data_IF_319296236125
#
_entry.id   IF_319296236125
#
_cell.length_a   1.000
_cell.length_b   1.000
_cell.length_c   1.000
_cell.angle_alpha   90.00
_cell.angle_beta   90.00
_cell.angle_gamma   90.00
#
_symmetry.space_group_name_H-M   'P 1'
#
loop_
_entity.id
_entity.type
_entity.pdbx_description
1 polymer ?
#
# COMPACT_ATOMS: atom_id res chain seq x y z
N UNK A 1 6.68 18.81 7.04
CA UNK A 1 7.14 17.33 7.51
C UNK A 1 8.82 17.31 7.31
N UNK A 2 9.46 17.07 8.62
CA UNK A 2 10.73 17.15 9.17
C UNK A 2 11.63 15.71 7.96
N UNK A 3 12.47 16.10 7.62
CA UNK A 3 12.71 14.74 6.84
C UNK A 3 13.95 14.16 7.82
N UNK A 4 14.53 14.96 8.65
CA UNK A 4 15.52 14.78 10.07
C UNK A 4 14.77 13.40 10.88
N UNK A 5 13.48 14.13 11.19
CA UNK A 5 12.40 12.56 12.22
C UNK A 5 12.07 11.37 11.35
N UNK A 6 12.22 11.44 10.02
CA UNK A 6 12.48 10.11 9.02
C UNK A 6 13.49 9.12 9.39
N UNK A 7 14.69 10.46 9.08
CA UNK A 7 15.42 9.35 9.41
C UNK A 7 15.93 8.85 10.50
N UNK A 8 16.13 9.84 11.71
CA UNK A 8 16.14 9.02 12.86
C UNK A 8 15.40 8.27 13.48
N UNK A 9 13.93 7.74 12.80
CA UNK A 9 13.11 6.40 13.24
C UNK A 9 13.55 5.75 12.03
N UNK A 10 14.23 5.79 11.10
CA UNK A 10 14.79 4.86 10.35
C UNK A 10 16.09 3.96 10.75
N UNK A 11 16.80 4.84 11.25
CA UNK A 11 18.32 4.36 12.31
C UNK A 11 17.71 3.64 13.31
N UNK A 12 16.87 3.85 14.13
CA UNK A 12 16.04 3.20 15.38
C UNK A 12 15.83 1.84 14.54
N UNK A 13 14.94 1.90 13.40
CA UNK A 13 14.53 0.73 12.83
C UNK A 13 15.84 -0.19 12.34
N UNK A 14 16.69 0.16 11.99
CA UNK A 14 18.13 -0.46 11.33
C UNK A 14 18.59 -1.04 12.54
N UNK A 15 18.47 -0.63 13.41
CA UNK A 15 19.36 -0.82 15.22
C UNK A 15 18.29 -2.34 15.60
N UNK A 16 17.15 -2.09 15.35
CA UNK A 16 16.12 -3.06 16.34
C UNK A 16 15.88 -4.71 15.23
N UNK A 17 16.13 -4.26 13.78
CA UNK A 17 16.13 -5.31 12.74
C UNK A 17 17.70 -5.72 12.29
N UNK A 18 19.18 -5.48 13.16
CA UNK A 18 20.32 -5.78 12.75
C UNK A 18 20.55 -7.04 12.36
N UNK A 19 19.56 -8.00 12.73
CA UNK A 19 19.83 -9.34 12.11
C UNK A 19 19.32 -9.17 10.65
N UNK A 20 18.35 -9.11 10.66
CA UNK A 20 17.54 -8.89 8.92
C UNK A 20 18.19 -8.11 8.15
N UNK A 21 19.14 -7.24 8.49
CA UNK A 21 19.85 -5.58 7.64
C UNK A 21 19.84 -5.85 6.12
N UNK A 22 19.96 -7.13 5.93
CA UNK A 22 20.44 -7.32 4.41
C UNK A 22 18.99 -7.48 3.67
N UNK A 23 18.06 -8.37 4.19
CA UNK A 23 16.80 -8.51 3.82
C UNK A 23 15.87 -7.44 3.97
N UNK A 24 15.71 -6.73 4.91
CA UNK A 24 15.32 -5.15 4.93
C UNK A 24 15.61 -4.34 4.24
N UNK A 25 17.38 -3.82 4.29
CA UNK A 25 17.51 -2.87 3.73
C UNK A 25 18.56 -2.52 2.66
N UNK A 26 18.46 -3.71 2.37
CA UNK A 26 19.37 -4.06 1.18
C UNK A 26 18.39 -3.44 -0.30
N UNK A 27 17.48 -3.01 -0.38
CA UNK A 27 16.81 -2.26 -1.12
C UNK A 27 17.26 -0.97 -1.21
N UNK A 28 18.26 -0.19 -0.17
CA UNK A 28 18.64 1.15 -0.36
C UNK A 28 19.90 0.82 -1.40
N UNK A 29 20.47 -0.26 -1.26
CA UNK A 29 21.26 -0.43 -2.37
C UNK A 29 21.62 -0.82 -3.93
N UNK A 30 20.13 -0.42 -4.20
CA UNK A 30 19.45 -0.47 -5.64
C UNK A 30 19.40 1.18 -6.10
N UNK A 31 19.97 1.20 -7.51
CA UNK A 31 19.51 2.97 -7.76
C UNK A 31 17.98 3.19 -7.90
N UNK A 32 17.93 4.29 -6.66
CA UNK A 32 16.66 4.73 -6.16
C UNK A 32 16.61 6.05 -6.68
N UNK A 33 14.89 6.15 -6.96
CA UNK A 33 15.04 7.78 -7.25
C UNK A 33 14.59 8.44 -5.99
N UNK A 34 14.75 9.61 -5.82
CA UNK A 34 14.73 10.60 -4.81
C UNK A 34 13.06 10.66 -4.27
N UNK A 35 12.18 10.32 -5.03
CA UNK A 35 10.90 10.11 -4.85
C UNK A 35 10.59 8.55 -4.34
N UNK A 36 11.32 7.62 -4.71
CA UNK A 36 11.30 6.09 -4.01
C UNK A 36 12.11 6.22 -2.93
N UNK A 37 13.45 6.76 -2.52
CA UNK A 37 14.04 6.80 -1.37
C UNK A 37 13.00 7.23 -0.16
N UNK A 38 12.41 8.28 -0.85
CA UNK A 38 11.56 9.30 0.33
C UNK A 38 10.47 8.42 0.86
N UNK A 39 9.78 8.04 -0.10
CA UNK A 39 8.95 6.72 0.06
C UNK A 39 9.16 5.21 1.31
N UNK A 40 10.30 4.78 0.70
CA UNK A 40 10.71 3.33 1.11
C UNK A 40 11.31 4.28 2.70
N UNK A 41 12.08 4.69 2.74
CA UNK A 41 12.61 5.39 4.20
C UNK A 41 11.36 6.43 4.92
N UNK A 42 10.03 6.74 4.67
CA UNK A 42 9.00 6.89 5.44
C UNK A 42 8.54 5.81 5.88
N UNK A 43 7.97 4.52 4.87
CA UNK A 43 7.32 3.25 5.38
C UNK A 43 7.93 2.55 6.52
N UNK A 44 9.91 2.58 5.84
CA UNK A 44 10.50 2.18 7.27
C UNK A 44 10.26 2.50 8.69
N UNK A 45 10.53 3.90 8.89
CA UNK A 45 10.70 4.72 9.78
C UNK A 45 9.19 4.75 10.41
N UNK A 46 8.05 4.13 9.75
CA UNK A 46 6.38 4.31 10.87
C UNK A 46 6.23 2.68 10.28
N UNK A 47 6.32 1.82 9.96
CA UNK A 47 6.04 0.39 9.85
C UNK A 47 6.26 -0.46 11.29
N UNK A 48 5.27 -1.13 11.88
CA UNK A 48 5.30 -1.80 12.68
C UNK A 48 6.34 -3.05 12.97
N UNK A 49 6.75 -3.28 14.39
CA UNK A 49 7.71 -4.17 14.10
C UNK A 49 7.48 -5.45 13.57
N UNK A 50 6.22 -6.23 13.82
CA UNK A 50 6.02 -7.36 13.18
C UNK A 50 6.26 -7.58 11.65
N UNK A 51 6.31 -6.19 10.98
CA UNK A 51 6.49 -6.20 9.17
C UNK A 51 7.68 -6.25 9.33
N UNK A 52 8.84 -5.96 10.09
CA UNK A 52 9.89 -6.28 9.85
C UNK A 52 10.82 -7.41 10.38
N UNK A 53 9.35 -8.41 10.31
CA UNK A 53 10.07 -9.60 11.19
C UNK A 53 9.36 -10.97 9.85
N UNK A 54 8.42 -10.52 9.30
CA UNK A 54 7.86 -11.29 9.03
C UNK A 54 8.23 -11.18 7.39
N UNK A 55 8.23 -9.92 6.99
CA UNK A 55 8.59 -9.98 5.14
C UNK A 55 10.18 -8.88 4.95
N UNK A 56 10.09 -8.76 3.53
CA UNK A 56 11.53 -8.41 3.14
C UNK A 56 11.35 -7.11 2.48
N UNK A 57 12.78 -6.97 2.28
CA UNK A 57 12.42 -4.95 1.63
C UNK A 57 12.00 -4.72 0.12
N UNK A 58 11.91 -6.16 -0.46
CA UNK A 58 11.39 -5.77 -2.13
C UNK A 58 10.19 -6.00 -2.03
N UNK A 59 9.18 -6.30 -0.92
CA UNK A 59 7.85 -6.27 -0.95
C UNK A 59 7.90 -4.66 -0.85
N UNK A 60 7.78 -4.03 -0.05
CA UNK A 60 7.91 -2.71 0.43
C UNK A 60 8.15 -1.91 -0.67
N UNK A 61 9.35 -2.34 -0.95
CA UNK A 61 9.99 -1.41 -2.57
C UNK A 61 8.57 -1.49 -3.45
N UNK A 62 8.59 -2.71 -3.49
CA UNK A 62 7.49 -2.61 -5.20
C UNK A 62 5.82 -2.15 -4.89
N UNK A 63 5.96 -1.98 -3.38
CA UNK A 63 4.27 -1.37 -3.07
C UNK A 63 4.69 0.05 -3.21
N UNK A 64 5.57 0.72 -3.17
CA UNK A 64 6.32 2.21 -3.22
C UNK A 64 6.56 2.01 -5.03
N UNK A 65 7.27 1.90 -5.39
CA UNK A 65 7.41 1.84 -7.28
C UNK A 65 5.77 1.08 -7.84
N UNK A 66 4.80 0.59 -7.77
CA UNK A 66 3.57 0.41 -8.10
C UNK A 66 2.47 1.97 -7.73
N UNK A 67 2.37 2.18 -6.25
CA UNK A 67 2.15 3.57 -5.77
C UNK A 67 2.37 4.70 -6.85
N UNK A 68 3.79 4.89 -7.16
CA UNK A 68 4.41 6.06 -8.28
C UNK A 68 3.67 6.03 -8.85
N UNK A 69 3.94 4.89 -10.06
CA UNK A 69 3.60 4.42 -10.74
C UNK A 69 2.18 4.94 -11.46
N UNK A 70 1.03 4.60 -10.41
CA UNK A 70 -0.24 4.79 -10.41
C UNK A 70 -0.55 6.04 -10.01
N UNK A 71 0.03 6.96 -9.55
CA UNK A 71 0.29 8.63 -9.36
C UNK A 71 0.31 9.34 -10.46
N UNK A 72 1.62 8.56 -11.55
CA UNK A 72 2.03 9.63 -12.38
C UNK A 72 1.04 9.03 -13.70
N UNK A 73 0.35 7.77 -13.58
CA UNK A 73 -0.85 7.17 -14.90
C UNK A 73 -2.33 7.98 -14.20
N UNK A 74 -2.52 8.01 -13.37
CA UNK A 74 -3.96 8.81 -13.00
C UNK A 74 -4.28 10.09 -13.54
N UNK A 75 -5.10 10.02 -13.92
CA UNK A 75 -5.73 11.86 -14.42
C UNK A 75 -5.90 12.64 -13.39
N UNK A 76 -5.86 12.55 -12.15
CA UNK A 76 -5.98 13.04 -10.85
C UNK A 76 -4.74 12.88 -10.04
N UNK A 77 -3.57 12.40 -10.55
CA UNK A 77 -2.30 12.30 -9.91
C UNK A 77 -1.55 13.83 -9.70
N UNK A 78 -1.76 14.72 -10.48
CA UNK A 78 -0.87 15.84 -10.12
C UNK A 78 -1.54 16.84 -9.03
N UNK A 79 -3.10 16.47 -8.60
CA UNK A 79 -3.55 16.55 -7.56
C UNK A 79 -3.81 16.59 -6.20
N UNK A 80 -2.76 15.24 -6.23
CA UNK A 80 -2.16 14.67 -4.99
C UNK A 80 -0.59 15.31 -4.47
N UNK A 81 -0.53 15.68 -3.31
CA UNK A 81 0.44 16.67 -2.96
C UNK A 81 1.22 15.24 -2.16
N UNK A 82 2.65 15.68 -1.79
CA UNK A 82 3.58 14.73 -1.54
C UNK A 82 3.16 13.96 0.17
N UNK A 83 2.43 15.27 1.04
CA UNK A 83 2.00 14.44 2.19
C UNK A 83 0.46 13.60 1.75
N UNK A 84 -0.51 13.86 0.95
CA UNK A 84 -1.05 13.41 0.86
C UNK A 84 -0.64 11.81 0.17
N UNK A 85 -0.05 11.73 -0.77
CA UNK A 85 0.76 10.79 -0.80
C UNK A 85 1.56 9.76 -0.10
N UNK A 86 1.93 10.36 1.19
CA UNK A 86 2.93 9.32 2.22
C UNK A 86 1.74 8.86 3.38
N UNK A 87 0.63 9.64 3.29
CA UNK A 87 -0.30 9.36 4.67
C UNK A 87 -1.46 8.42 3.74
N UNK A 88 -1.74 8.58 2.93
CA UNK A 88 -3.47 8.05 2.25
C UNK A 88 -3.44 7.51 1.05
N UNK A 89 -1.84 7.64 0.54
CA UNK A 89 -1.77 6.53 -0.84
C UNK A 89 -0.80 5.03 -0.93
N UNK A 90 0.59 5.69 -0.14
CA UNK A 90 1.80 4.57 0.39
C UNK A 90 1.42 3.44 1.26
N UNK A 91 0.15 3.79 2.15
CA UNK A 91 0.78 2.42 3.00
C UNK A 91 0.57 1.37 2.93
N UNK A 92 0.39 0.54 2.59
CA UNK A 92 0.84 -0.80 2.03
C UNK A 92 -0.68 -1.62 2.88
N UNK A 93 -1.34 -1.16 3.92
CA UNK A 93 -2.16 -1.97 4.26
C UNK A 93 -2.87 -0.89 5.36
N UNK A 94 -4.10 -1.18 5.34
CA UNK A 94 -5.28 -0.49 6.77
C UNK A 94 -5.03 -0.90 7.86
N UNK A 95 -4.91 -1.79 8.75
CA UNK A 95 -5.13 -2.73 9.54
C UNK A 95 -4.00 -3.69 10.22
N UNK A 96 -4.76 -4.85 10.09
CA UNK A 96 -3.68 -6.23 10.56
C UNK A 96 -3.41 -6.99 9.70
N UNK A 97 -4.07 -6.33 8.13
CA UNK A 97 -4.02 -7.53 7.30
C UNK A 97 -2.28 -8.23 6.84
N UNK A 98 -2.69 -9.26 6.41
CA UNK A 98 -1.46 -9.64 5.91
C UNK A 98 -0.77 -9.42 4.54
N UNK A 99 0.48 -8.79 4.68
CA UNK A 99 0.73 -8.10 3.05
C UNK A 99 0.90 -8.93 2.03
N UNK A 100 0.38 -8.53 0.72
CA UNK A 100 1.01 -9.07 -0.16
C UNK A 100 0.59 -8.31 -1.49
N UNK A 101 1.61 -8.18 -2.92
CA UNK A 101 1.55 -7.64 -3.68
C UNK A 101 0.64 -7.43 -4.49
N UNK A 102 -0.52 -6.89 -4.27
CA UNK A 102 -2.07 -6.54 -4.20
C UNK A 102 -1.78 -5.40 -5.46
N UNK A 103 -1.51 -4.49 -5.54
CA UNK A 103 -1.39 -3.56 -6.26
C UNK A 103 -1.57 -3.47 -7.83
N UNK A 104 -0.48 -4.41 -8.59
CA UNK A 104 -0.65 -5.06 -10.01
C UNK A 104 -1.38 -5.58 -10.42
N UNK A 105 -2.49 -6.04 -9.63
CA UNK A 105 -3.39 -6.94 -9.97
C UNK A 105 -4.80 -5.81 -10.27
N UNK A 106 -4.51 -5.67 -8.84
CA UNK A 106 -5.59 -3.57 -8.56
C UNK A 106 -6.06 -2.96 -9.80
N UNK A 107 -4.71 -2.25 -10.20
CA UNK A 107 -4.29 -1.22 -11.29
C UNK A 107 -4.99 -2.38 -12.38
N UNK A 108 -4.14 -3.13 -12.55
CA UNK A 108 -4.77 -4.04 -14.44
C UNK A 108 -6.36 -4.06 -14.19
N UNK A 109 -7.24 -4.45 -13.42
CA UNK A 109 -8.56 -4.38 -13.49
C UNK A 109 -9.11 -3.35 -13.15
N UNK A 110 -8.56 -2.31 -12.46
CA UNK A 110 -9.36 -1.16 -12.09
C UNK A 110 -9.06 0.27 -13.33
N UNK A 111 -7.77 0.58 -13.68
CA UNK A 111 -7.25 1.38 -14.23
C UNK A 111 -8.12 1.97 -15.56
N UNK A 112 -8.28 0.72 -16.40
CA UNK A 112 -9.08 1.13 -17.75
C UNK A 112 -10.40 1.58 -17.63
N UNK A 113 -11.31 1.13 -16.32
CA UNK A 113 -12.38 1.48 -15.45
C UNK A 113 -12.86 3.19 -15.31
N UNK A 114 -11.55 3.31 -15.35
CA UNK A 114 -11.82 5.02 -14.55
C UNK A 114 -11.33 5.74 -14.56
N UNK A 115 -10.52 5.56 -15.49
CA UNK A 115 -9.53 6.37 -17.14
C UNK A 115 -9.89 7.29 -17.23
N UNK A 116 -11.28 7.39 -17.70
CA UNK A 116 -12.04 8.41 -18.27
C UNK A 116 -13.18 9.15 -17.10
N UNK A 117 -13.54 8.92 -16.54
CA UNK A 117 -14.14 8.98 -15.65
C UNK A 117 -13.67 10.61 -14.53
N UNK A 118 -14.54 11.33 -14.09
CA UNK A 118 -13.96 12.27 -13.07
C UNK A 118 -13.36 11.24 -11.63
N UNK A 119 -12.46 12.31 -11.09
CA UNK A 119 -12.58 11.32 -9.67
C UNK A 119 -13.75 10.84 -9.14
N UNK A 120 -14.53 11.73 -8.82
CA UNK A 120 -16.38 11.24 -8.00
C UNK A 120 -16.58 10.13 -8.67
N UNK A 121 -16.75 10.23 -9.95
CA UNK A 121 -17.52 8.76 -10.66
C UNK A 121 -16.35 7.69 -10.65
N UNK A 122 -15.18 7.88 -10.84
CA UNK A 122 -14.05 7.03 -10.04
C UNK A 122 -14.28 5.99 -8.79
N UNK A 123 -14.63 6.61 -7.83
CA UNK A 123 -14.57 6.54 -6.81
C UNK A 123 -15.70 5.64 -6.40
N UNK A 124 -16.67 5.78 -7.44
CA UNK A 124 -18.08 5.57 -7.07
C UNK A 124 -17.77 3.87 -8.20
N UNK A 125 -17.32 3.77 -9.35
CA UNK A 125 -17.10 2.76 -9.61
C UNK A 125 -16.05 1.91 -9.05
N UNK A 126 -14.74 2.69 -8.98
CA UNK A 126 -14.25 1.47 -7.81
C UNK A 126 -15.14 1.06 -6.86
N UNK A 127 -15.71 1.47 -6.23
CA UNK A 127 -17.00 1.19 -5.13
C UNK A 127 -17.46 -0.49 -5.82
N UNK A 128 -17.91 -0.33 -6.93
CA UNK A 128 -19.33 -1.17 -7.97
C UNK A 128 -18.06 -2.18 -7.88
N UNK A 129 -17.00 -2.13 -8.25
CA UNK A 129 -16.45 -3.16 -8.78
C UNK A 129 -15.98 -3.56 -7.39
N UNK A 130 -15.49 -3.52 -6.21
CA UNK A 130 -15.25 -3.86 -4.84
C UNK A 130 -16.39 -4.96 -5.01
N UNK A 131 -18.01 -4.28 -4.93
CA UNK A 131 -18.81 -5.38 -4.65
C UNK A 131 -19.32 -6.41 -5.36
N UNK A 132 -18.62 -6.39 -6.87
CA UNK A 132 -18.31 -7.24 -7.67
C UNK A 132 -17.32 -8.36 -7.27
N UNK A 133 -16.53 -8.53 -6.26
CA UNK A 133 -15.55 -9.28 -6.34
C UNK A 133 -15.85 -9.38 -4.51
N UNK A 134 -16.51 -9.00 -3.47
CA UNK A 134 -16.73 -9.53 -2.19
C UNK A 134 -18.68 -9.29 -2.21
N UNK A 135 -18.62 -10.70 -1.04
CA UNK A 135 -19.87 -10.81 -0.43
C UNK A 135 -19.82 -10.77 1.22
N UNK A 136 -20.64 -10.17 1.79
CA UNK A 136 -20.47 -10.24 3.18
C UNK A 136 -20.58 -11.42 3.87
N UNK A 137 -19.81 -11.90 4.78
CA UNK A 137 -19.78 -12.70 5.89
C UNK A 137 -19.02 -12.83 6.95
N UNK A 138 -20.20 -12.97 8.09
CA UNK A 138 -19.23 -13.14 9.03
C UNK A 138 -18.12 -14.20 9.54
N UNK A 139 -16.91 -13.28 9.68
CA UNK A 139 -15.58 -14.15 10.60
C UNK A 139 -14.77 -13.64 11.89
N UNK A 140 -13.93 -14.34 12.02
CA UNK A 140 -12.60 -13.80 13.11
C UNK A 140 -12.20 -12.30 13.20
N UNK A 141 -12.53 -11.59 14.15
CA UNK A 141 -11.82 -10.26 13.49
C UNK A 141 -10.42 -10.05 13.19
N UNK A 142 -9.58 -10.97 12.97
CA UNK A 142 -8.60 -10.94 11.60
C UNK A 142 -8.89 -10.08 10.20
N UNK A 143 -8.35 -9.43 9.85
CA UNK A 143 -8.74 -9.03 8.28
C UNK A 143 -7.98 -9.72 7.54
N UNK A 144 -8.57 -9.97 6.59
CA UNK A 144 -7.87 -11.03 5.73
C UNK A 144 -6.79 -9.87 4.59
N UNK A 145 -6.23 -10.28 3.59
CA UNK A 145 -5.70 -9.34 2.68
C UNK A 145 -6.53 -9.23 1.92
N UNK A 146 -6.75 -7.85 1.02
CA UNK A 146 -7.26 -7.87 -0.36
C UNK A 146 -7.18 -8.83 -1.22
N UNK A 147 -6.25 -9.59 -1.59
CA UNK A 147 -5.87 -10.40 -2.62
C UNK A 147 -6.72 -11.70 -2.09
N UNK A 148 -6.84 -12.20 -0.70
CA UNK A 148 -7.90 -13.17 -0.02
C UNK A 148 -8.99 -13.15 0.12
N UNK A 149 -9.53 -11.51 -0.07
CA UNK A 149 -10.75 -11.49 -0.13
C UNK A 149 -11.23 -11.53 -1.49
N UNK A 150 -11.04 -11.02 -2.85
CA UNK A 150 -10.92 -11.77 -3.78
C UNK A 150 -11.11 -13.16 -4.14
N UNK A 151 -10.37 -13.81 -3.94
CA UNK A 151 -10.14 -15.31 -4.05
C UNK A 151 -11.01 -15.97 -3.21
N UNK A 152 -11.55 -15.82 -1.95
CA UNK A 152 -12.51 -15.99 -1.50
C UNK A 152 -14.05 -15.67 -1.74
N UNK A 153 -14.07 -14.28 -2.25
CA UNK A 153 -15.24 -13.15 -2.21
C UNK A 153 -15.87 -13.33 -0.76
N UNK A 154 -15.37 -13.64 0.24
CA UNK A 154 -15.85 -13.55 1.78
C UNK A 154 -15.42 -13.06 2.84
N UNK A 155 -16.58 -11.51 3.43
CA UNK A 155 -15.07 -10.38 3.89
C UNK A 155 -16.14 -10.22 4.99
N UNK A 156 -16.34 -9.65 5.86
CA UNK A 156 -17.18 -8.77 7.24
C UNK A 156 -16.69 -7.22 6.52
N UNK A 157 -17.08 -6.18 7.51
CA UNK A 157 -16.92 -4.76 7.24
C UNK A 157 -15.78 -4.44 7.15
N UNK A 158 -14.76 -5.14 7.82
CA UNK A 158 -13.53 -5.27 8.07
C UNK A 158 -12.86 -5.16 6.86
N UNK A 159 -12.94 -6.50 6.35
CA UNK A 159 -11.75 -6.66 4.76
C UNK A 159 -12.84 -5.88 3.53
N UNK A 160 -14.08 -5.53 3.85
CA UNK A 160 -14.77 -5.04 2.93
C UNK A 160 -13.76 -3.28 2.94
N UNK A 161 -13.89 -2.78 3.98
CA UNK A 161 -13.15 -1.74 4.15
C UNK A 161 -12.09 -1.64 3.87
N UNK A 162 -11.00 -2.35 4.35
CA UNK A 162 -9.81 -2.79 3.89
C UNK A 162 -9.68 -2.67 2.58
N UNK A 163 -10.34 -3.12 1.79
CA UNK A 163 -10.27 -4.12 0.30
C UNK A 163 -11.04 -2.91 -0.53
N UNK A 164 -11.79 -2.14 -0.02
CA UNK A 164 -12.24 -0.53 -0.60
C UNK A 164 -10.89 0.30 -0.74
N UNK A 165 -10.21 0.19 0.71
CA UNK A 165 -8.91 1.47 0.76
C UNK A 165 -8.13 1.20 -0.47
N UNK A 166 -7.91 0.03 -0.22
CA UNK A 166 -6.68 -0.78 -1.14
C UNK A 166 -6.72 -0.74 -2.76
N UNK A 167 -8.21 -0.95 -3.36
CA UNK A 167 -8.39 -0.21 -4.59
C UNK A 167 -8.74 0.70 -4.74
N UNK A 168 -9.06 1.76 -4.32
CA UNK A 168 -8.71 3.42 -4.36
C UNK A 168 -7.28 3.85 -3.90
N UNK A 169 -6.32 2.56 -3.73
CA UNK A 169 -4.58 3.32 -3.56
C UNK A 169 -3.89 2.74 -4.73
#
# INVERSE_FOLDING_TARGET
MDLTIIKDKLEEKKVLAKERSQALFGVFDEALSQKERVAVEFLYAFMPLVDLADYTGDLFLKHVRQSLNALREAPWGEKITGPMYLHYILPYRVSNETIEDYRPYFWNELFERVRDLSMADAILETNHWCHEKATYSASDPRTISPLALVRTARGRCGEESAFLVAALR
#
